data_IF_803386932406
#
_entry.id   IF_803386932406
#
_cell.length_a   1.000
_cell.length_b   1.000
_cell.length_c   1.000
_cell.angle_alpha   90.00
_cell.angle_beta   90.00
_cell.angle_gamma   90.00
#
_symmetry.space_group_name_H-M   'P 1'
#
loop_
_entity.id
_entity.type
_entity.pdbx_description
1 polymer ?
#
# COMPACT_ATOMS: atom_id res chain seq x y z
N UNK A 1 10.64 -8.01 -0.46
CA UNK A 1 10.94 -7.33 -2.18
C UNK A 1 10.66 -5.71 -1.95
N UNK A 2 11.83 -5.14 -2.41
CA UNK A 2 11.52 -3.82 -2.34
C UNK A 2 11.46 -3.36 -4.00
N UNK A 3 10.28 -3.17 -4.21
CA UNK A 3 9.83 -2.96 -5.84
C UNK A 3 8.57 -2.13 -5.62
N UNK A 4 9.24 -0.89 -6.56
CA UNK A 4 8.11 0.43 -6.62
C UNK A 4 6.95 -0.02 -7.36
N UNK A 5 5.66 0.00 -6.65
CA UNK A 5 4.83 -1.08 -7.46
C UNK A 5 4.00 0.12 -7.82
N UNK A 6 3.46 1.37 -7.04
CA UNK A 6 2.98 2.41 -6.95
C UNK A 6 3.61 3.76 -7.64
N UNK A 7 3.31 4.48 -8.57
CA UNK A 7 4.00 5.92 -7.79
C UNK A 7 2.88 7.14 -8.54
N UNK A 8 2.65 7.91 -7.84
CA UNK A 8 2.00 9.34 -8.35
C UNK A 8 2.64 10.70 -8.29
N UNK A 9 2.48 11.29 -9.07
CA UNK A 9 2.85 12.69 -9.14
C UNK A 9 2.27 13.47 -8.15
N UNK A 10 2.78 14.58 -7.88
CA UNK A 10 2.03 15.46 -6.70
C UNK A 10 1.23 16.92 -8.22
N UNK A 11 0.28 17.15 -7.45
CA UNK A 11 -0.66 18.35 -7.97
C UNK A 11 -0.17 19.45 -8.54
N UNK A 12 1.36 20.02 -8.20
CA UNK A 12 1.76 20.36 -8.72
C UNK A 12 3.24 20.49 -9.56
N UNK A 13 3.40 19.19 -9.63
CA UNK A 13 4.66 18.00 -10.42
C UNK A 13 6.14 18.96 -9.80
N UNK A 14 5.99 19.42 -8.09
CA UNK A 14 7.49 19.52 -7.72
C UNK A 14 7.68 18.13 -7.14
N UNK A 15 7.18 17.31 -6.79
CA UNK A 15 7.39 16.09 -6.37
C UNK A 15 6.38 14.82 -6.87
N UNK A 16 6.99 13.26 -6.55
CA UNK A 16 6.50 12.40 -6.69
C UNK A 16 6.77 11.57 -5.15
N UNK A 17 5.11 10.67 -5.15
CA UNK A 17 5.12 9.33 -4.48
C UNK A 17 5.06 8.54 -4.68
N UNK A 18 5.90 7.06 -4.59
CA UNK A 18 5.83 6.33 -4.44
C UNK A 18 6.01 5.07 -3.28
N UNK A 19 5.85 3.85 -3.81
CA UNK A 19 6.02 3.03 -2.72
C UNK A 19 7.25 2.44 -2.33
N UNK A 20 7.54 1.95 -1.01
CA UNK A 20 8.81 1.16 -1.24
C UNK A 20 8.85 0.20 -0.38
N UNK A 21 8.55 -1.02 0.01
CA UNK A 21 8.82 -1.71 1.33
C UNK A 21 8.45 -1.38 2.59
N UNK A 22 7.22 -0.90 2.77
CA UNK A 22 5.63 -0.85 3.91
C UNK A 22 5.91 0.83 4.29
N UNK A 23 6.33 1.42 3.39
CA UNK A 23 6.54 2.74 3.14
C UNK A 23 6.11 3.02 2.37
N UNK A 24 5.79 5.09 2.20
CA UNK A 24 5.45 5.59 1.14
C UNK A 24 7.29 6.82 0.72
N UNK A 25 7.41 6.55 -0.21
CA UNK A 25 8.70 7.48 -0.17
C UNK A 25 8.46 8.94 -1.53
N UNK A 26 9.08 9.35 -0.93
CA UNK A 26 8.91 11.17 -2.07
C UNK A 26 10.06 11.10 -2.36
N UNK A 27 10.24 11.29 -3.64
CA UNK A 27 10.77 12.31 -4.13
C UNK A 27 10.85 13.47 -5.16
N UNK A 28 11.43 14.42 -4.65
CA UNK A 28 11.86 15.98 -5.56
C UNK A 28 12.32 16.33 -6.84
N UNK A 29 11.25 16.88 -7.43
CA UNK A 29 11.57 16.90 -8.67
C UNK A 29 12.43 18.26 -9.26
N UNK A 30 11.58 19.45 -8.00
CA UNK A 30 12.11 20.92 -8.21
C UNK A 30 12.10 21.38 -6.09
N UNK A 31 12.53 22.58 -6.55
CA UNK A 31 12.77 23.11 -5.42
C UNK A 31 14.83 22.96 -4.84
N UNK A 32 14.75 23.46 -3.49
CA UNK A 32 15.88 23.27 -2.64
C UNK A 32 16.64 21.67 -2.64
N UNK A 33 15.76 20.57 -2.92
CA UNK A 33 15.60 19.28 -2.64
C UNK A 33 15.56 18.81 -3.91
N UNK A 34 15.23 19.22 -4.77
CA UNK A 34 15.71 18.83 -5.90
C UNK A 34 16.45 17.52 -6.00
N UNK A 35 16.04 16.69 -6.68
CA UNK A 35 17.59 15.48 -6.86
C UNK A 35 17.33 14.15 -5.46
N UNK A 36 16.80 14.74 -4.81
CA UNK A 36 16.88 13.78 -3.19
C UNK A 36 15.54 13.22 -3.22
N UNK A 37 15.49 12.40 -1.83
CA UNK A 37 14.42 11.48 -1.72
C UNK A 37 14.10 11.49 0.03
N UNK A 38 13.46 11.60 0.56
CA UNK A 38 12.61 11.18 1.65
C UNK A 38 11.49 10.29 2.26
N UNK A 39 11.45 9.86 3.46
CA UNK A 39 10.39 9.00 3.79
C UNK A 39 8.95 9.86 3.75
N UNK A 40 8.09 9.80 3.16
CA UNK A 40 6.68 10.32 3.12
C UNK A 40 5.91 9.86 4.28
N UNK A 41 5.55 8.46 3.87
CA UNK A 41 5.01 7.95 5.28
C UNK A 41 5.03 6.62 5.45
N UNK A 42 5.56 5.96 6.61
CA UNK A 42 5.29 4.73 7.44
C UNK A 42 4.16 4.07 7.43
N UNK A 43 3.84 2.83 6.57
CA UNK A 43 2.98 1.66 6.55
C UNK A 43 2.78 0.60 7.48
N UNK A 44 1.19 0.31 7.97
CA UNK A 44 0.93 -0.48 8.62
C UNK A 44 1.70 -2.08 7.94
N UNK A 45 1.44 -1.99 6.56
CA UNK A 45 1.54 -3.25 5.68
C UNK A 45 2.24 -2.79 4.46
N UNK A 46 2.05 -3.68 3.72
CA UNK A 46 2.44 -3.59 2.60
C UNK A 46 1.80 -2.84 1.16
N UNK A 47 2.26 -2.17 0.87
CA UNK A 47 1.80 -0.93 -0.21
C UNK A 47 1.53 -1.40 -1.49
N UNK A 48 0.61 -0.98 -2.00
CA UNK A 48 0.38 -1.67 -3.50
C UNK A 48 0.64 -0.31 -4.63
N UNK A 49 -0.54 0.10 -5.14
CA UNK A 49 -0.37 1.28 -5.91
C UNK A 49 -0.49 2.70 -5.11
N UNK A 50 -0.31 3.92 -5.26
CA UNK A 50 -0.43 4.99 -4.50
C UNK A 50 -1.44 6.20 -5.87
N UNK A 51 -1.91 6.71 -5.59
CA UNK A 51 -2.76 7.80 -6.61
C UNK A 51 -3.32 9.11 -5.67
N UNK A 52 -2.67 9.96 -6.79
CA UNK A 52 -3.22 11.51 -6.28
C UNK A 52 -4.71 11.98 -6.49
N UNK A 53 -5.17 12.68 -5.99
CA UNK A 53 -6.63 12.71 -6.51
C UNK A 53 -6.44 14.28 -6.65
N UNK A 54 -7.67 14.91 -7.35
CA UNK A 54 -7.95 16.57 -7.68
C UNK A 54 -7.58 17.68 -6.28
N UNK A 55 -7.47 17.26 -5.20
CA UNK A 55 -7.15 17.94 -4.02
C UNK A 55 -5.73 18.22 -3.74
N UNK A 56 -4.40 16.91 -4.29
CA UNK A 56 -3.34 16.75 -4.10
C UNK A 56 -3.25 16.28 -2.69
N UNK A 57 -4.14 15.34 -2.33
CA UNK A 57 -3.98 14.16 -1.39
C UNK A 57 -3.79 13.02 -2.14
N UNK A 58 -3.08 11.96 -1.24
CA UNK A 58 -2.66 10.74 -2.14
C UNK A 58 -3.19 9.67 -1.30
N UNK A 59 -4.14 8.77 -1.87
CA UNK A 59 -4.80 7.12 -1.49
C UNK A 59 -3.63 6.41 -1.93
N UNK A 60 -3.47 5.36 -1.12
CA UNK A 60 -2.40 4.22 -1.22
C UNK A 60 -3.62 3.10 -0.97
N UNK A 61 -3.43 1.85 -1.43
CA UNK A 61 -3.90 0.85 -1.03
C UNK A 61 -2.46 -0.33 -0.45
N UNK A 62 -3.16 -0.46 0.70
CA UNK A 62 -2.13 -1.83 1.36
C UNK A 62 -3.11 -2.94 1.90
N UNK A 63 -1.75 -3.56 1.36
CA UNK A 63 -2.76 -5.53 1.80
C UNK A 63 -1.44 -5.94 3.29
N UNK A 64 -2.48 -6.74 3.64
CA UNK A 64 -1.98 -7.29 5.13
C UNK A 64 -1.09 -6.34 6.25
N UNK A 65 -0.53 -6.66 7.38
CA UNK A 65 0.26 -5.84 8.28
C UNK A 65 1.62 -6.73 8.39
N UNK A 66 2.92 -5.71 8.33
CA UNK A 66 4.01 -6.33 8.93
C UNK A 66 3.76 -7.20 10.33
N UNK A 67 3.43 -8.46 10.56
CA UNK A 67 3.72 -9.11 11.24
C UNK A 67 5.76 -9.49 11.52
N UNK A 68 5.99 -10.04 12.76
CA UNK A 68 7.32 -10.23 13.67
C UNK A 68 8.02 -11.13 12.19
N UNK A 69 7.24 -12.38 12.00
CA UNK A 69 7.86 -13.31 11.17
C UNK A 69 8.13 -13.13 9.94
N UNK A 70 7.26 -11.83 9.24
CA UNK A 70 7.53 -11.24 7.52
C UNK A 70 8.71 -10.62 8.17
N UNK A 71 8.88 -9.74 9.40
CA UNK A 71 9.94 -8.66 9.35
C UNK A 71 11.00 -9.63 9.63
N UNK A 72 11.62 -10.61 10.46
CA UNK A 72 12.62 -11.75 10.71
C UNK A 72 12.53 -11.85 9.10
N UNK A 73 11.79 -12.60 8.55
CA UNK A 73 12.18 -13.34 7.06
C UNK A 73 12.31 -12.58 5.87
N UNK A 74 11.84 -11.45 5.92
CA UNK A 74 12.78 -10.38 5.47
C UNK A 74 14.19 -9.91 5.60
N UNK A 75 14.50 -9.99 6.69
CA UNK A 75 16.07 -9.84 7.08
C UNK A 75 16.85 -11.28 7.09
N UNK A 76 16.02 -11.96 7.10
CA UNK A 76 17.03 -13.23 6.85
C UNK A 76 16.76 -14.54 5.84
N UNK A 77 17.43 -14.03 4.63
CA UNK A 77 17.31 -14.85 3.53
C UNK A 77 17.20 -16.54 3.80
N UNK A 78 18.30 -16.89 3.94
CA UNK A 78 18.23 -18.17 4.57
C UNK A 78 16.65 -19.30 5.31
N UNK A 79 16.50 -18.00 6.26
CA UNK A 79 15.30 -18.58 6.49
C UNK A 79 14.14 -18.37 5.66
N UNK A 80 14.37 -17.36 4.94
CA UNK A 80 13.12 -17.41 3.89
C UNK A 80 13.12 -18.60 2.27
N UNK A 81 14.44 -18.71 2.14
CA UNK A 81 14.68 -20.08 1.59
C UNK A 81 14.38 -21.63 2.19
N UNK A 82 14.73 -21.66 3.29
CA UNK A 82 14.43 -22.85 4.13
C UNK A 82 12.70 -23.06 4.05
N UNK A 83 11.62 -21.66 4.38
CA UNK A 83 10.36 -21.70 5.05
C UNK A 83 9.30 -22.16 3.15
N UNK A 84 10.38 -21.56 2.29
CA UNK A 84 9.51 -21.68 0.80
C UNK A 84 9.43 -22.95 0.32
N UNK A 85 10.61 -23.69 1.41
CA UNK A 85 10.39 -25.68 0.68
C UNK A 85 9.74 -26.14 1.33
N UNK A 86 9.36 -25.74 2.49
CA UNK A 86 7.91 -26.27 3.29
C UNK A 86 6.96 -26.94 2.44
N UNK A 87 6.37 -27.73 2.78
CA UNK A 87 4.48 -28.34 1.92
C UNK A 87 3.24 -27.70 2.80
N UNK A 88 3.72 -26.14 2.32
CA UNK A 88 2.84 -26.02 3.96
C UNK A 88 1.60 -25.28 3.07
N UNK A 89 -0.06 -25.60 3.72
CA UNK A 89 -1.23 -25.23 2.73
C UNK A 89 -1.06 -23.78 2.54
N UNK A 90 -2.05 -23.35 1.48
CA UNK A 90 -1.95 -21.77 0.97
C UNK A 90 -2.88 -20.52 1.76
N UNK A 91 -3.59 -21.35 2.75
CA UNK A 91 -4.26 -20.23 4.30
C UNK A 91 -3.07 -20.18 4.97
N UNK A 92 -2.01 -21.09 5.29
CA UNK A 92 -1.22 -20.98 6.41
C UNK A 92 -0.04 -19.91 5.98
N UNK A 93 0.20 -19.43 4.32
CA UNK A 93 0.88 -18.91 3.96
C UNK A 93 0.50 -17.18 3.82
N UNK A 94 -1.23 -17.00 3.85
CA UNK A 94 -1.74 -15.53 4.68
C UNK A 94 -1.37 -15.39 5.37
N UNK A 95 -1.23 -16.46 6.32
CA UNK A 95 -0.79 -15.94 7.77
C UNK A 95 0.57 -15.76 8.09
N UNK A 96 1.06 -16.30 7.27
CA UNK A 96 2.95 -16.44 7.24
C UNK A 96 3.03 -14.89 6.99
N UNK A 97 2.27 -14.47 5.55
CA UNK A 97 2.89 -12.77 5.35
C UNK A 97 2.38 -12.09 5.05
N UNK A 98 0.80 -11.89 6.07
CA UNK A 98 0.03 -11.03 6.05
C UNK A 98 -0.60 -10.75 7.01
N UNK A 99 -0.08 -11.63 8.61
CA UNK A 99 -0.53 -11.81 9.69
C UNK A 99 -2.19 -12.05 9.92
N UNK A 100 -3.00 -11.89 9.04
CA UNK A 100 -3.98 -12.38 8.72
C UNK A 100 -4.98 -12.77 7.41
N UNK A 101 -5.91 -13.01 7.44
CA UNK A 101 -6.54 -13.38 6.32
C UNK A 101 -6.49 -12.04 5.38
N UNK A 102 -6.39 -12.26 3.78
CA UNK A 102 -6.42 -10.64 2.60
C UNK A 102 -7.37 -10.27 2.55
N UNK A 103 -7.47 -9.03 3.41
CA UNK A 103 -8.63 -7.89 4.04
C UNK A 103 -8.19 -6.77 2.48
N UNK A 104 -8.28 -5.79 2.72
CA UNK A 104 -8.12 -4.09 1.98
C UNK A 104 -7.96 -2.93 2.61
N UNK A 105 -7.09 -2.57 2.73
CA UNK A 105 -6.84 -1.18 3.32
C UNK A 105 -6.41 0.34 2.40
N UNK A 106 -7.38 1.04 3.00
CA UNK A 106 -7.47 2.15 1.63
C UNK A 106 -6.77 3.52 2.78
N UNK A 107 -5.82 3.91 2.33
CA UNK A 107 -4.97 5.22 3.22
C UNK A 107 -5.03 6.26 2.52
N UNK A 108 -5.55 7.34 2.73
CA UNK A 108 -5.29 8.96 2.25
C UNK A 108 -4.23 9.74 3.23
N UNK A 109 -3.54 10.44 2.66
CA UNK A 109 -2.62 11.30 2.85
C UNK A 109 -2.33 12.52 2.53
N UNK A 110 -2.40 14.04 3.21
CA UNK A 110 -2.15 15.09 2.93
C UNK A 110 -0.77 14.96 1.85
N UNK A 111 -0.51 16.39 1.39
CA UNK A 111 0.49 16.50 0.61
C UNK A 111 1.80 16.61 0.91
N UNK A 112 1.89 16.93 2.29
CA UNK A 112 2.98 16.96 3.42
C UNK A 112 2.73 15.74 3.95
N UNK A 113 2.32 14.80 3.93
CA UNK A 113 2.50 13.23 4.35
C UNK A 113 1.88 13.01 5.84
N UNK A 114 0.63 13.62 6.02
CA UNK A 114 -0.33 13.10 7.49
C UNK A 114 -1.44 12.62 6.64
N UNK A 115 -1.63 11.56 8.26
CA UNK A 115 -2.86 10.77 7.61
C UNK A 115 -4.42 11.50 7.72
N UNK A 116 -5.12 11.38 6.71
CA UNK A 116 -6.46 12.24 6.72
C UNK A 116 -7.48 11.07 6.75
N UNK A 117 -7.39 9.91 6.20
CA UNK A 117 -8.38 8.89 6.70
C UNK A 117 -7.72 7.07 6.49
N UNK A 118 -8.34 6.50 6.92
CA UNK A 118 -8.45 5.02 7.04
C UNK A 118 -9.51 4.62 6.65
N UNK A 119 -9.61 3.68 5.77
CA UNK A 119 -11.00 2.68 5.39
C UNK A 119 -10.35 1.27 5.31
N UNK A 120 -11.03 0.17 6.10
CA UNK A 120 -10.58 -1.18 6.11
C UNK A 120 -11.56 -2.12 5.80
N UNK A 121 -11.59 -3.18 5.26
CA UNK A 121 -11.87 -4.00 4.98
C UNK A 121 -11.62 -5.52 5.40
N UNK A 122 -11.09 -5.61 7.16
CA UNK A 122 -10.82 -6.72 7.71
C UNK A 122 -10.44 -7.83 7.74
N UNK A 123 -12.30 -8.57 6.92
CA UNK A 123 -12.67 -10.05 6.94
C UNK A 123 -12.00 -10.07 5.20
N UNK A 124 -11.79 -8.74 4.29
CA UNK A 124 -12.20 -8.70 2.77
C UNK A 124 -13.57 -9.26 2.28
N UNK A 125 -14.19 -9.39 3.01
CA UNK A 125 -15.61 -9.59 2.33
C UNK A 125 -16.11 -8.79 0.96
N UNK A 126 -15.41 -7.42 1.29
CA UNK A 126 -15.90 -6.53 -0.09
C UNK A 126 -14.32 -6.57 -1.05
N UNK A 127 -13.63 -6.17 -0.58
CA UNK A 127 -12.47 -6.09 -0.62
C UNK A 127 -11.15 -7.25 -0.41
N UNK A 128 -10.79 -7.90 -0.94
CA UNK A 128 -9.57 -8.62 -0.91
C UNK A 128 -8.33 -8.09 -1.89
N UNK A 129 -6.87 -8.74 -0.94
CA UNK A 129 -5.71 -7.92 -1.87
C UNK A 129 -5.69 -6.51 -2.51
N UNK A 130 -6.30 -5.53 -2.03
CA UNK A 130 -6.52 -4.25 -2.53
C UNK A 130 -5.45 -4.12 -3.21
N UNK A 131 -5.77 -3.49 -4.59
CA UNK A 131 -4.58 -3.35 -5.33
C UNK A 131 -4.28 -1.59 -5.64
N UNK A 132 -5.63 -1.11 -5.61
CA UNK A 132 -5.76 0.12 -6.35
C UNK A 132 -6.92 0.44 -5.74
N UNK A 133 -6.74 2.52 -5.43
CA UNK A 133 -7.80 3.13 -4.85
C UNK A 133 -8.01 4.40 -5.42
N UNK A 134 -9.04 4.49 -6.04
CA UNK A 134 -8.96 6.12 -7.03
C UNK A 134 -9.83 6.70 -6.40
N UNK A 135 -9.77 7.56 -5.56
CA UNK A 135 -11.36 9.17 -5.68
C UNK A 135 -11.49 9.80 -6.89
N UNK A 136 -12.89 9.59 -6.88
CA UNK A 136 -13.35 10.06 -8.33
C UNK A 136 -15.27 10.54 -7.89
N UNK A 137 -15.40 11.92 -7.95
CA UNK A 137 -17.03 12.21 -8.28
C UNK A 137 -17.45 11.32 -6.63
N UNK A 138 -16.66 12.05 -5.79
CA UNK A 138 -17.44 11.17 -4.27
C UNK A 138 -17.35 10.26 -3.69
N UNK A 139 -16.97 9.23 -4.58
CA UNK A 139 -16.33 8.15 -4.74
C UNK A 139 -15.23 7.48 -4.67
N UNK A 140 -15.25 6.45 -4.05
CA UNK A 140 -13.99 6.02 -3.56
C UNK A 140 -13.88 4.22 -4.35
N UNK A 141 -13.21 4.45 -5.92
CA UNK A 141 -13.14 3.09 -6.41
C UNK A 141 -11.79 1.82 -5.68
N UNK A 142 -12.07 1.01 -5.30
CA UNK A 142 -11.34 0.18 -5.02
C UNK A 142 -10.97 -0.79 -6.02
N UNK A 143 -9.87 -1.30 -6.57
CA UNK A 143 -9.54 -2.76 -7.05
C UNK A 143 -8.99 -3.98 -6.51
N UNK A 144 -8.74 -5.05 -7.37
CA UNK A 144 -8.43 -6.24 -6.57
C UNK A 144 -7.51 -6.90 -7.49
N UNK A 145 -5.85 -7.68 -7.18
CA UNK A 145 -5.71 -8.26 -7.45
C UNK A 145 -6.13 -10.00 -8.20
N UNK A 146 -7.20 -10.22 -6.86
CA UNK A 146 -7.88 -11.70 -6.75
C UNK A 146 -9.08 -11.59 -7.37
N UNK A 147 -10.17 -10.54 -7.30
CA UNK A 147 -11.29 -10.09 -7.42
C UNK A 147 -11.31 -9.92 -8.98
N UNK A 148 -12.75 -10.69 -9.36
CA UNK A 148 -13.16 -9.90 -11.04
C UNK A 148 -13.49 -8.72 -11.25
N UNK A 149 -14.20 -7.97 -9.53
CA UNK A 149 -15.36 -6.64 -9.73
C UNK A 149 -14.28 -5.75 -9.04
N UNK A 150 -14.97 -4.52 -9.35
CA UNK A 150 -14.62 -3.33 -8.08
C UNK A 150 -15.49 -3.29 -7.19
N UNK A 151 -15.19 -2.62 -6.42
CA UNK A 151 -16.02 -1.95 -4.76
C UNK A 151 -15.75 -0.60 -5.14
N UNK A 152 -16.49 -0.44 -4.83
CA UNK A 152 -17.21 1.38 -4.93
C UNK A 152 -17.72 1.77 -3.22
N UNK A 153 -16.97 2.81 -2.74
CA UNK A 153 -17.62 3.05 -1.02
C UNK A 153 -17.85 4.85 -1.57
N UNK A 154 -19.23 5.46 -1.08
CA UNK A 154 -19.39 6.48 -1.25
C UNK A 154 -18.81 7.15 -0.30
N UNK A 155 -17.51 8.55 -0.09
CA UNK A 155 -17.38 9.64 0.48
C UNK A 155 -18.46 10.13 1.47
N UNK A 156 -17.79 10.66 2.29
CA UNK A 156 -18.63 11.47 2.77
C UNK A 156 -18.58 12.87 2.84
#
# INVERSE_FOLDING_TARGET
MVFPNGLSLSKDQRFFVFTEAGRLRRYWLKGDKAGTSDVFAVLTGSPDNVRANGKGEFWVAIQGFHNRLTLYSAANPKFRLFTLRLPVPEKWWWIYRMGRPPGGIAVKYSAEGELLWVLEDEGGEVVRLMSQVHEQDGKLWMGSVLLSHMAVHDLP
#
